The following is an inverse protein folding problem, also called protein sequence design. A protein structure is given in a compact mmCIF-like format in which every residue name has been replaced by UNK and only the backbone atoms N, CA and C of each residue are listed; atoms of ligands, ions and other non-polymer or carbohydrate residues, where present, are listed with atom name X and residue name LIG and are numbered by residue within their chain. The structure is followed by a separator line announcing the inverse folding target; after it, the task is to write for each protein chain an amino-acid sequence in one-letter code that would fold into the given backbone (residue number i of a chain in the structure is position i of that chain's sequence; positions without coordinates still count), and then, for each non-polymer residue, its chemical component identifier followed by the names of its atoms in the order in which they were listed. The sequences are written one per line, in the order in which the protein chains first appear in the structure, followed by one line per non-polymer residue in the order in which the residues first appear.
data_IF_971004673984
#
_entry.id   IF_971004673984
#
_cell.length_a   1.000
_cell.length_b   1.000
_cell.length_c   1.000
_cell.angle_alpha   90.00
_cell.angle_beta   90.00
_cell.angle_gamma   90.00
#
_symmetry.space_group_name_H-M   'P 1'
#
loop_
_entity.id
_entity.type
_entity.pdbx_description
1 polymer ?
#
# COMPACT_ATOMS: atom_id res chain seq x y z
N UNK A 1 -16.61 3.67 8.35
CA UNK A 1 -16.25 3.00 6.64
C UNK A 1 -15.67 4.24 5.71
N UNK A 2 -14.36 3.63 5.37
CA UNK A 2 -13.41 4.82 4.98
C UNK A 2 -14.03 5.11 3.29
N UNK A 3 -14.58 6.21 2.89
CA UNK A 3 -14.93 6.67 1.52
C UNK A 3 -13.47 7.01 0.78
N UNK A 4 -14.23 6.53 -0.83
CA UNK A 4 -12.85 6.69 -1.44
C UNK A 4 -12.16 8.51 -1.94
N UNK A 5 -13.07 9.28 -0.98
CA UNK A 5 -12.95 10.77 -1.12
C UNK A 5 -11.67 11.06 0.57
N UNK A 6 -12.30 10.18 1.71
CA UNK A 6 -10.91 9.61 2.88
C UNK A 6 -9.56 9.58 2.62
N UNK A 7 -9.36 8.73 1.70
CA UNK A 7 -8.38 7.97 1.38
C UNK A 7 -6.97 9.04 0.63
N UNK A 8 -7.10 10.05 0.17
CA UNK A 8 -6.52 10.98 -0.28
C UNK A 8 -5.92 11.68 1.16
N UNK A 9 -6.69 12.11 2.21
CA UNK A 9 -6.83 12.83 3.03
C UNK A 9 -5.76 11.66 4.28
N UNK A 10 -5.96 10.84 4.14
CA UNK A 10 -5.70 10.23 5.70
C UNK A 10 -4.21 9.61 4.60
N UNK A 11 -3.69 9.27 3.68
CA UNK A 11 -2.59 9.30 3.00
C UNK A 11 -1.70 10.14 2.78
N UNK A 12 -2.55 11.84 2.83
CA UNK A 12 -1.76 12.78 3.28
C UNK A 12 -0.94 13.05 4.31
N UNK A 13 -1.12 12.58 5.68
CA UNK A 13 -1.49 12.79 7.29
C UNK A 13 -0.28 11.70 7.05
N UNK A 14 -0.34 10.66 6.50
CA UNK A 14 0.89 9.20 6.36
C UNK A 14 2.18 9.75 6.21
N UNK A 15 1.98 10.62 4.91
CA UNK A 15 2.97 10.86 4.07
C UNK A 15 3.18 12.44 4.14
N UNK A 16 4.19 12.67 4.81
CA UNK A 16 4.96 14.52 4.59
C UNK A 16 5.82 14.94 3.54
N UNK A 17 5.09 14.71 2.87
CA UNK A 17 5.47 15.10 1.54
C UNK A 17 5.00 14.69 0.08
N UNK A 18 3.36 14.19 -0.05
CA UNK A 18 3.33 13.96 -0.78
C UNK A 18 2.14 15.21 -1.92
N UNK A 19 3.20 15.68 -2.55
CA UNK A 19 2.80 17.09 -2.89
C UNK A 19 2.13 16.85 -4.19
N UNK A 20 1.35 18.32 -4.05
CA UNK A 20 0.09 18.32 -4.53
C UNK A 20 0.36 18.52 -6.23
N UNK A 21 1.36 17.48 -6.90
CA UNK A 21 1.51 17.75 -8.29
C UNK A 21 0.32 16.89 -9.26
N UNK A 22 -0.63 16.04 -8.78
CA UNK A 22 -1.61 15.70 -9.08
C UNK A 22 -2.96 16.83 -9.65
N UNK A 23 -2.90 17.77 -10.59
CA UNK A 23 -4.14 18.73 -10.55
C UNK A 23 -5.11 18.18 -11.49
N UNK A 24 -5.40 16.67 -11.11
CA UNK A 24 -6.85 16.24 -11.70
C UNK A 24 -8.17 16.72 -11.30
N UNK A 25 -8.95 17.62 -11.86
CA UNK A 25 -10.04 18.13 -11.95
C UNK A 25 -11.42 17.17 -11.66
N UNK A 26 -10.69 15.60 -11.36
CA UNK A 26 -11.48 14.76 -11.20
C UNK A 26 -11.72 13.61 -9.93
N UNK A 27 -12.49 13.62 -8.94
CA UNK A 27 -12.05 12.92 -7.58
C UNK A 27 -11.70 11.42 -7.81
N UNK A 28 -12.49 10.97 -8.90
CA UNK A 28 -12.12 9.44 -9.38
C UNK A 28 -11.15 9.06 -9.64
N UNK A 29 -10.17 10.28 -9.82
CA UNK A 29 -8.92 9.86 -10.74
C UNK A 29 -7.51 10.03 -9.23
N UNK A 30 -8.14 10.93 -8.61
CA UNK A 30 -7.25 11.33 -7.59
C UNK A 30 -6.78 10.04 -6.65
N UNK A 31 -7.63 9.73 -6.49
CA UNK A 31 -7.64 8.38 -5.23
C UNK A 31 -6.68 6.88 -6.03
N UNK A 32 -6.57 6.80 -7.28
CA UNK A 32 -5.81 5.98 -7.90
C UNK A 32 -4.58 6.53 -7.85
N UNK A 33 -4.17 8.00 -8.16
CA UNK A 33 -2.79 8.81 -8.22
C UNK A 33 -2.20 8.21 -6.79
N UNK A 34 -3.29 8.92 -5.81
CA UNK A 34 -2.56 8.42 -4.57
C UNK A 34 -2.50 7.44 -3.88
N UNK A 35 -3.16 6.22 -4.75
CA UNK A 35 -2.60 4.62 -3.84
C UNK A 35 -1.36 4.74 -4.80
N UNK A 36 -1.17 5.11 -5.76
CA UNK A 36 0.02 4.76 -6.35
C UNK A 36 1.00 5.39 -6.18
N UNK A 37 1.24 6.83 -5.58
CA UNK A 37 1.75 7.29 -4.86
C UNK A 37 2.34 7.10 -3.30
N UNK A 38 1.05 5.96 -2.64
CA UNK A 38 1.78 4.90 -1.07
C UNK A 38 2.17 4.26 -1.43
N UNK A 39 1.93 3.85 -2.45
CA UNK A 39 2.85 1.95 -2.78
C UNK A 39 3.89 3.00 -3.14
N UNK A 40 4.69 3.27 -4.26
CA UNK A 40 5.80 4.34 -4.71
C UNK A 40 6.42 4.83 -3.03
N UNK A 41 6.04 5.43 -2.25
CA UNK A 41 6.33 5.57 -0.84
C UNK A 41 6.78 4.66 0.17
N UNK A 42 5.91 2.98 -0.20
CA UNK A 42 5.86 2.18 0.67
C UNK A 42 7.48 1.38 -0.01
N UNK A 43 7.17 1.27 -1.23
CA UNK A 43 8.36 0.84 -1.63
C UNK A 43 9.89 1.74 -1.14
N UNK A 44 9.85 2.59 -1.39
CA UNK A 44 11.02 3.76 -1.26
C UNK A 44 11.29 3.80 0.39
N UNK A 45 10.42 3.75 0.78
CA UNK A 45 10.49 3.15 2.67
C UNK A 45 11.41 1.41 2.91
N UNK A 46 11.09 0.72 1.86
CA UNK A 46 11.29 -0.65 2.48
C UNK A 46 13.08 -0.89 1.82
N UNK A 47 12.86 -0.08 0.26
CA UNK A 47 14.48 0.36 -0.35
C UNK A 47 15.23 0.77 0.61
N UNK A 48 14.75 2.11 1.27
CA UNK A 48 16.01 2.27 2.44
C UNK A 48 15.92 1.93 3.70
N UNK A 49 15.24 0.55 3.70
CA UNK A 49 15.44 -0.08 5.41
C UNK A 49 14.85 1.00 6.35
N UNK A 50 13.68 1.40 6.23
CA UNK A 50 13.64 2.22 7.06
C UNK A 50 11.94 1.33 7.48
N UNK A 51 12.00 0.79 8.17
CA UNK A 51 11.50 -0.33 8.52
C UNK A 51 9.83 0.02 9.82
N UNK A 52 10.33 0.97 10.48
CA UNK A 52 9.39 2.02 11.19
C UNK A 52 8.35 2.49 9.88
N UNK A 53 9.40 3.47 8.99
CA UNK A 53 7.76 4.09 8.20
C UNK A 53 8.08 3.13 7.37
N UNK A 54 7.95 1.77 7.24
CA UNK A 54 7.52 0.92 6.28
C UNK A 54 6.08 0.12 6.54
N UNK A 55 6.69 0.02 8.33
CA UNK A 55 5.49 -0.58 8.82
C UNK A 55 4.19 0.24 9.25
N UNK A 56 4.75 1.61 9.19
CA UNK A 56 3.68 2.45 9.69
C UNK A 56 2.71 2.51 8.45
N UNK A 57 3.26 2.59 7.31
CA UNK A 57 2.47 2.54 5.78
C UNK A 57 1.93 0.99 5.52
N UNK A 58 2.33 -0.14 6.23
CA UNK A 58 1.20 -1.63 6.59
C UNK A 58 0.52 -1.19 7.10
N UNK A 59 0.57 -0.46 8.10
CA UNK A 59 -0.64 -0.46 9.30
C UNK A 59 -1.64 -0.17 8.60
N UNK A 60 -1.56 1.49 8.07
CA UNK A 60 -2.45 2.27 7.22
C UNK A 60 -3.29 1.31 5.86
N UNK A 61 -2.38 0.70 5.60
CA UNK A 61 -2.61 -0.14 4.02
C UNK A 61 -3.48 -1.38 4.80
N UNK A 62 -3.53 -1.85 5.35
CA UNK A 62 -4.42 -2.51 6.50
C UNK A 62 -5.70 -1.98 7.17
N UNK A 63 -5.71 -0.68 7.95
CA UNK A 63 -6.36 -0.04 8.08
C UNK A 63 -7.54 0.13 6.48
N UNK A 64 -6.93 1.00 6.10
CA UNK A 64 -7.54 1.02 4.30
C UNK A 64 -8.66 -0.40 3.84
N UNK A 65 -7.45 -1.34 3.91
CA UNK A 65 -8.56 -2.84 3.57
C UNK A 65 -9.64 -3.20 4.46
N UNK A 66 -9.37 -3.04 5.72
CA UNK A 66 -10.34 -3.16 6.70
C UNK A 66 -11.83 -2.17 6.63
N UNK A 67 -11.74 -1.23 7.20
CA UNK A 67 -12.30 -0.24 7.12
C UNK A 67 -13.09 0.53 5.65
N UNK A 68 -12.04 0.53 4.97
CA UNK A 68 -12.37 0.77 3.42
C UNK A 68 -13.65 0.61 2.71
N UNK A 69 -14.51 1.11 2.01
CA UNK A 69 -15.42 0.77 0.94
C UNK A 69 -14.93 -0.14 -0.25
N UNK A 70 -15.98 -0.78 -1.12
CA UNK A 70 -15.73 -2.01 -1.85
C UNK A 70 -14.71 -1.54 -3.12
N UNK A 71 -14.15 0.26 -3.27
CA UNK A 71 -13.45 0.27 -4.36
C UNK A 71 -11.85 0.46 -3.16
N UNK A 72 -11.83 0.89 -2.23
CA UNK A 72 -10.23 1.30 -1.68
C UNK A 72 -9.92 0.16 -1.07
N UNK A 73 -10.89 -1.23 -0.72
CA UNK A 73 -10.28 -2.37 -0.93
C UNK A 73 -10.20 -3.26 -1.81
N UNK A 74 -10.69 -2.98 -3.21
CA UNK A 74 -10.32 -3.04 -4.29
C UNK A 74 -8.92 -2.35 -5.04
N UNK A 75 -8.73 -1.37 -4.61
CA UNK A 75 -7.20 -0.45 -4.79
C UNK A 75 -6.17 -0.98 -4.00
N UNK A 76 -6.19 -1.49 -2.66
CA UNK A 76 -5.39 -2.15 -2.10
C UNK A 76 -5.01 -3.72 -2.39
N UNK A 77 -5.69 -4.03 -2.89
CA UNK A 77 -5.27 -5.36 -3.48
C UNK A 77 -4.83 -5.64 -4.77
N UNK A 78 -5.44 -4.49 -5.54
CA UNK A 78 -4.88 -4.53 -7.00
C UNK A 78 -3.68 -3.67 -7.36
N UNK A 79 -3.51 -2.41 -6.66
CA UNK A 79 -2.06 -1.66 -6.91
C UNK A 79 -1.43 -1.75 -5.82
N UNK A 80 -1.80 -1.71 -4.01
CA UNK A 80 -0.90 -1.84 -3.06
C UNK A 80 -0.19 -3.65 -2.80
N UNK A 81 -0.54 -4.63 -2.25
CA UNK A 81 -0.54 -5.48 -2.68
C UNK A 81 0.09 -6.50 -3.60
N UNK A 82 -0.35 -6.07 -4.77
CA UNK A 82 0.12 -7.22 -6.56
C UNK A 82 1.19 -5.90 -6.11
N UNK A 83 1.71 -5.12 -5.89
CA UNK A 83 3.15 -4.31 -5.65
C UNK A 83 4.13 -4.85 -4.92
N UNK A 84 3.62 -6.19 -3.73
CA UNK A 84 4.80 -6.29 -2.93
C UNK A 84 5.69 -7.26 -3.32
N UNK A 85 5.62 -7.88 -4.92
CA UNK A 85 6.29 -9.02 -5.71
C UNK A 85 7.71 -7.94 -6.05
N UNK A 86 7.35 -6.87 -6.25
CA UNK A 86 8.26 -5.23 -6.85
C UNK A 86 8.80 -4.93 -5.62
N UNK A 87 8.58 -4.96 -4.17
CA UNK A 87 9.35 -4.29 -3.10
C UNK A 87 9.95 -5.60 -2.34
N UNK A 88 9.65 -6.75 -2.60
CA UNK A 88 10.13 -7.53 -1.52
C UNK A 88 11.83 -7.67 -1.82
N UNK A 89 12.20 -7.78 -0.93
CA UNK A 89 13.95 -8.15 -1.09
C UNK A 89 14.10 -9.33 -0.94
N UNK A 90 14.95 -9.63 -2.40
CA UNK A 90 15.49 -10.73 -2.44
C UNK A 90 16.51 -11.47 -2.08
N UNK A 91 17.17 -10.70 -0.42
CA UNK A 91 17.95 -11.19 0.07
C UNK A 91 16.64 -11.99 1.28
N UNK A 92 17.49 -13.21 2.08
CA UNK A 92 16.34 -14.08 3.08
C UNK A 92 16.77 -13.27 4.48
N UNK A 93 17.32 -12.40 4.38
CA UNK A 93 17.39 -11.80 5.77
C UNK A 93 16.59 -10.64 6.36
N UNK A 94 16.70 -10.12 4.82
CA UNK A 94 15.75 -8.63 5.04
C UNK A 94 14.15 -8.80 4.40
N UNK A 95 13.91 -10.21 3.75
CA UNK A 95 12.72 -10.42 3.30
C UNK A 95 11.94 -10.87 4.56
N UNK A 96 12.39 -12.03 5.36
CA UNK A 96 11.89 -12.19 6.93
C UNK A 96 11.30 -11.02 7.52
N UNK A 97 12.35 -10.08 7.38
CA UNK A 97 11.74 -8.24 8.64
C UNK A 97 11.05 -7.74 7.87
N UNK A 98 10.95 -7.75 6.49
CA UNK A 98 9.66 -6.94 5.87
C UNK A 98 8.45 -8.28 6.10
N UNK A 99 8.35 -9.52 5.81
CA UNK A 99 7.28 -10.46 6.15
C UNK A 99 6.93 -9.84 7.44
N UNK A 100 8.04 -9.71 8.68
CA UNK A 100 7.54 -9.67 9.81
C UNK A 100 6.87 -8.36 10.05
N UNK A 101 7.09 -7.66 9.39
CA UNK A 101 5.94 -6.20 9.54
C UNK A 101 4.97 -6.06 8.68
N UNK A 102 4.66 -6.86 8.07
CA UNK A 102 3.14 -7.05 7.39
C UNK A 102 2.04 -7.32 7.78
N UNK A 103 1.26 -6.64 7.64
CA UNK A 103 -0.18 -7.51 8.52
C UNK A 103 -0.61 -8.92 8.13
N UNK A 104 -1.17 -9.54 8.86
CA UNK A 104 -1.66 -10.98 8.20
C UNK A 104 -2.60 -10.68 7.49
N UNK A 105 -3.28 -10.24 7.25
CA UNK A 105 -4.47 -9.79 6.37
C UNK A 105 -4.05 -9.38 4.98
N UNK A 106 -3.25 -8.53 4.88
CA UNK A 106 -2.65 -8.36 3.70
C UNK A 106 -1.43 -9.41 2.75
N UNK A 107 -0.72 -9.98 3.64
CA UNK A 107 0.15 -10.96 3.63
C UNK A 107 -0.92 -12.38 2.96
N UNK A 108 -2.23 -12.67 3.81
CA UNK A 108 -2.88 -13.66 3.18
C UNK A 108 -3.44 -13.24 1.89
N UNK A 109 -3.74 -12.00 1.41
CA UNK A 109 -4.22 -11.64 0.44
C UNK A 109 -2.83 -11.61 -1.09
N UNK A 110 -1.68 -11.33 -0.73
CA UNK A 110 -0.39 -11.84 -1.39
C UNK A 110 -0.23 -13.52 -1.72
N UNK A 111 -0.12 -13.74 -0.61
CA UNK A 111 0.12 -15.52 -0.98
C UNK A 111 -1.44 -16.47 -1.70
N UNK A 112 -2.26 -15.47 -1.70
CA UNK A 112 -3.80 -15.78 -2.25
C UNK A 112 -3.50 -15.45 -4.03
N UNK A 113 -2.79 -14.53 -4.22
CA UNK A 113 -2.82 -13.52 -5.70
C UNK A 113 -1.34 -14.50 -6.39
N UNK A 114 -0.67 -14.73 -5.74
CA UNK A 114 0.52 -15.57 -5.92
C UNK A 114 0.28 -17.06 -6.27
N UNK A 115 -0.64 -17.80 -5.61
CA UNK A 115 -0.88 -19.09 -5.91
C UNK A 115 -2.50 -19.11 -6.71
N UNK A 116 -2.97 -17.94 -7.11
CA UNK A 116 -3.85 -17.82 -8.16
C UNK A 116 -3.09 -17.78 -9.63
N UNK A 117 -1.81 -17.00 -9.49
CA UNK A 117 -1.17 -16.64 -10.77
C UNK A 117 -0.63 -17.93 -11.31
N UNK A 118 -0.12 -18.85 -10.35
CA UNK A 118 0.22 -20.12 -11.29
C UNK A 118 1.69 -20.12 -11.28
N UNK A 119 2.15 -19.75 -11.11
CA UNK A 119 3.79 -20.38 -10.85
C UNK A 119 3.92 -21.56 -10.13
#
# INVERSE_FOLDING_TARGET
MITRYEVPVILKETIPGLSNNCLSTKPSLEIYVSMNSFTDFTRAAVEERNMNLAKRCFTVAEKLYKEGDSLVRLLIENCFVHSFSLFMPRQKNELVLVESIIPASLFNLYVKQVNAAGC
#
